data_IF_601334596619
#
_entry.id   IF_601334596619
#
_cell.length_a   1.000
_cell.length_b   1.000
_cell.length_c   1.000
_cell.angle_alpha   90.00
_cell.angle_beta   90.00
_cell.angle_gamma   90.00
#
_symmetry.space_group_name_H-M   'P 1'
#
loop_
_entity.id
_entity.type
_entity.pdbx_description
1 polymer ?
#
# COMPACT_ATOMS: atom_id res chain seq x y z
N UNK A 1 -19.25 14.90 -3.50
CA UNK A 1 -18.29 13.98 -3.71
C UNK A 1 -17.85 12.41 -4.02
N UNK A 2 -18.57 12.16 -2.62
CA UNK A 2 -18.63 10.58 -2.76
C UNK A 2 -19.46 10.07 -3.64
N UNK A 3 -20.93 10.50 -3.34
CA UNK A 3 -22.17 9.84 -4.33
C UNK A 3 -21.92 10.79 -5.82
N UNK A 4 -21.19 11.56 -5.97
CA UNK A 4 -21.31 12.16 -7.17
C UNK A 4 -20.36 11.20 -8.26
N UNK A 5 -19.06 10.81 -7.52
CA UNK A 5 -17.95 9.51 -8.68
C UNK A 5 -18.46 8.04 -8.59
N UNK A 6 -19.37 7.95 -6.99
CA UNK A 6 -20.49 6.77 -7.47
C UNK A 6 -21.03 6.78 -8.93
N UNK A 7 -22.26 7.84 -8.53
CA UNK A 7 -23.05 8.02 -9.97
C UNK A 7 -22.39 8.27 -11.01
N UNK A 8 -20.97 8.58 -11.20
CA UNK A 8 -20.48 8.65 -12.38
C UNK A 8 -19.87 7.43 -12.97
N UNK A 9 -19.47 6.66 -11.73
CA UNK A 9 -19.05 5.25 -12.46
C UNK A 9 -20.18 4.32 -12.85
N UNK A 10 -21.12 4.34 -11.98
CA UNK A 10 -22.28 3.61 -12.42
C UNK A 10 -23.04 4.23 -13.77
N UNK A 11 -23.11 5.94 -14.05
CA UNK A 11 -23.48 5.91 -15.34
C UNK A 11 -22.29 5.72 -16.81
N UNK A 12 -21.28 5.17 -16.41
CA UNK A 12 -20.10 4.29 -17.42
C UNK A 12 -20.68 2.85 -17.46
N UNK A 13 -21.66 2.69 -16.63
CA UNK A 13 -22.15 1.22 -16.89
C UNK A 13 -21.33 0.27 -15.94
N UNK A 14 -20.52 0.48 -14.70
CA UNK A 14 -20.28 -0.33 -13.55
C UNK A 14 -21.78 -0.71 -12.83
N UNK A 15 -21.83 -1.77 -12.19
CA UNK A 15 -22.61 -2.20 -11.16
C UNK A 15 -22.24 -1.28 -9.97
N UNK A 16 -23.38 -1.27 -9.22
CA UNK A 16 -23.53 -0.09 -7.69
C UNK A 16 -22.55 -0.74 -7.07
N UNK A 17 -21.95 -1.76 -6.67
CA UNK A 17 -21.15 -2.10 -5.72
C UNK A 17 -20.09 -1.78 -6.09
N UNK A 18 -19.75 -2.91 -7.42
CA UNK A 18 -18.37 -2.21 -8.04
C UNK A 18 -17.87 -0.48 -8.07
N UNK A 19 -18.85 0.01 -8.66
CA UNK A 19 -18.69 1.73 -8.12
C UNK A 19 -18.27 1.67 -6.49
N UNK A 20 -19.22 1.50 -5.82
CA UNK A 20 -18.69 1.57 -4.86
C UNK A 20 -17.77 1.22 -3.62
N UNK A 21 -17.01 -0.48 -3.94
CA UNK A 21 -15.66 -0.54 -4.08
C UNK A 21 -14.44 -0.03 -4.57
N UNK A 22 -14.80 0.52 -5.91
CA UNK A 22 -13.84 1.53 -6.64
C UNK A 22 -13.59 2.92 -5.68
N UNK A 23 -14.84 3.30 -5.57
CA UNK A 23 -14.56 4.77 -4.57
C UNK A 23 -13.61 4.88 -3.35
N UNK A 24 -14.70 3.76 -2.60
CA UNK A 24 -13.88 3.19 -1.63
C UNK A 24 -12.53 3.75 -1.78
N UNK A 25 -11.94 3.00 -2.55
CA UNK A 25 -10.40 2.50 -2.63
C UNK A 25 -9.22 4.31 -3.29
N UNK A 26 -10.30 5.20 -4.17
CA UNK A 26 -9.81 5.99 -4.56
C UNK A 26 -9.89 7.25 -3.56
N UNK A 27 -11.18 7.03 -2.80
CA UNK A 27 -11.15 7.54 -0.76
C UNK A 27 -9.81 7.61 -0.23
N UNK A 28 -8.84 6.23 0.14
CA UNK A 28 -7.76 6.08 0.58
C UNK A 28 -6.41 6.48 0.24
N UNK A 29 -6.96 6.44 -1.14
CA UNK A 29 -5.73 7.24 -2.39
C UNK A 29 -5.51 8.43 -1.92
N UNK A 30 -6.46 9.24 -2.02
CA UNK A 30 -6.42 10.63 -2.81
C UNK A 30 -7.42 11.11 -1.73
N UNK A 31 -8.12 11.01 -0.88
CA UNK A 31 -9.43 11.56 -0.28
C UNK A 31 -10.10 12.25 -0.96
N UNK A 32 -10.44 11.66 -1.88
CA UNK A 32 -11.58 12.09 -3.61
C UNK A 32 -11.03 13.22 -4.09
N UNK A 33 -9.70 13.69 -3.77
CA UNK A 33 -9.58 15.10 -4.53
C UNK A 33 -8.72 14.38 -5.47
N UNK A 34 -9.04 15.42 -6.77
CA UNK A 34 -8.54 15.01 -8.36
C UNK A 34 -7.86 15.57 -8.96
N UNK A 35 -7.15 16.88 -8.06
CA UNK A 35 -6.09 17.55 -8.32
C UNK A 35 -4.54 16.93 -7.50
N UNK A 36 -4.89 16.22 -6.29
CA UNK A 36 -4.08 16.10 -5.48
C UNK A 36 -2.71 15.39 -6.09
N UNK A 37 -1.50 16.08 -5.88
CA UNK A 37 -0.04 15.39 -6.00
C UNK A 37 0.54 15.05 -4.88
N UNK A 38 0.86 13.57 -4.72
CA UNK A 38 1.98 13.12 -4.07
C UNK A 38 3.31 14.00 -4.05
N UNK A 39 3.42 14.83 -2.35
CA UNK A 39 4.70 15.35 -2.65
C UNK A 39 5.35 14.63 -2.27
N UNK A 40 5.73 13.74 -1.09
CA UNK A 40 6.83 12.90 -0.87
C UNK A 40 6.83 11.44 -1.10
N UNK A 41 7.30 11.65 -2.83
CA UNK A 41 7.36 9.93 -3.26
C UNK A 41 8.66 8.89 -2.89
N UNK A 42 8.30 8.04 -2.64
CA UNK A 42 9.20 6.77 -2.14
C UNK A 42 10.33 7.12 -3.11
N UNK A 43 9.99 7.16 -4.39
CA UNK A 43 11.42 6.53 -5.44
C UNK A 43 11.47 7.72 -5.67
N UNK A 44 12.64 8.12 -5.85
CA UNK A 44 13.65 9.50 -6.21
C UNK A 44 13.30 10.06 -7.57
N UNK A 45 13.18 11.29 -7.73
CA UNK A 45 13.16 11.19 -8.98
C UNK A 45 11.55 11.40 -9.81
N UNK A 46 11.09 10.32 -8.97
CA UNK A 46 9.35 10.19 -9.31
C UNK A 46 8.62 11.77 -9.22
N UNK A 47 8.03 12.00 -9.75
CA UNK A 47 6.72 13.15 -9.46
C UNK A 47 5.67 12.55 -8.59
N UNK A 48 5.59 11.60 -8.39
CA UNK A 48 4.70 11.10 -7.31
C UNK A 48 3.57 10.39 -7.79
N UNK A 49 2.34 10.05 -7.02
CA UNK A 49 0.90 9.73 -7.66
C UNK A 49 0.29 11.03 -7.75
N UNK A 50 -0.54 11.22 -8.75
CA UNK A 50 -1.17 12.23 -9.00
C UNK A 50 -3.53 11.69 -9.11
N UNK A 51 -3.89 12.65 -8.45
CA UNK A 51 -5.20 12.54 -8.74
C UNK A 51 -6.03 10.86 -8.17
N UNK A 52 -7.30 10.69 -8.44
CA UNK A 52 -8.24 9.80 -7.16
C UNK A 52 -7.71 8.56 -7.33
N UNK A 53 -6.68 8.18 -8.36
CA UNK A 53 -6.29 6.57 -8.03
C UNK A 53 -4.84 6.69 -7.82
N UNK A 54 -4.02 7.85 -7.53
CA UNK A 54 -2.54 8.41 -7.83
C UNK A 54 -1.60 7.47 -8.19
N UNK A 55 -2.07 7.73 -9.99
CA UNK A 55 -1.63 7.40 -10.80
C UNK A 55 0.46 7.69 -10.93
N UNK A 56 1.22 6.56 -10.93
CA UNK A 56 2.28 6.94 -10.76
C UNK A 56 3.13 6.32 -12.44
N UNK A 57 4.43 6.46 -12.33
CA UNK A 57 5.02 6.66 -13.48
C UNK A 57 4.76 6.51 -14.83
N UNK A 58 4.71 5.33 -16.02
CA UNK A 58 4.06 5.22 -16.80
C UNK A 58 2.41 5.55 -16.66
N UNK A 59 1.74 4.75 -15.65
CA UNK A 59 0.27 4.99 -15.82
C UNK A 59 -0.30 6.54 -15.66
N UNK A 60 0.66 7.14 -14.64
CA UNK A 60 0.46 8.70 -15.30
C UNK A 60 0.56 9.54 -16.60
N UNK A 61 1.47 9.08 -16.64
CA UNK A 61 2.05 9.75 -18.32
C UNK A 61 0.98 9.59 -19.03
N UNK A 62 0.56 8.32 -19.34
CA UNK A 62 -0.72 8.11 -20.55
C UNK A 62 -1.87 8.64 -19.87
N UNK A 63 -2.50 8.89 -18.46
CA UNK A 63 -3.30 9.64 -18.26
C UNK A 63 -3.17 11.31 -18.68
N UNK A 64 -2.06 11.71 -18.35
CA UNK A 64 -2.04 13.31 -19.03
C UNK A 64 -1.91 13.34 -20.40
N UNK A 65 -1.47 12.07 -21.03
CA UNK A 65 -1.78 12.49 -22.40
C UNK A 65 -3.31 12.17 -22.59
N UNK A 66 -4.11 11.43 -22.57
CA UNK A 66 -5.45 11.12 -22.26
C UNK A 66 -5.80 12.62 -22.28
N UNK A 67 -6.04 13.26 -20.97
CA UNK A 67 -6.80 14.41 -20.65
C UNK A 67 -6.63 15.49 -21.58
N UNK A 68 -4.91 16.10 -22.19
CA UNK A 68 -4.38 16.64 -22.92
C UNK A 68 -5.21 16.29 -24.56
N UNK A 69 -5.06 15.12 -24.95
CA UNK A 69 -5.98 14.70 -26.43
C UNK A 69 -7.26 15.18 -25.97
N UNK A 70 -7.65 15.42 -25.03
CA UNK A 70 -9.43 15.95 -25.08
C UNK A 70 -9.64 17.45 -24.60
N UNK A 71 -8.36 18.22 -24.55
CA UNK A 71 -8.41 19.53 -24.17
C UNK A 71 -8.62 19.63 -22.63
N UNK A 72 -8.80 18.44 -21.70
CA UNK A 72 -9.06 18.62 -20.24
C UNK A 72 -7.95 19.19 -18.95
N UNK A 73 -8.03 19.48 -18.26
CA UNK A 73 -7.38 19.79 -17.12
C UNK A 73 -7.02 18.30 -16.18
N UNK A 74 -5.72 18.43 -15.88
CA UNK A 74 -5.59 17.02 -14.82
C UNK A 74 -6.47 16.97 -13.83
N UNK A 75 -6.77 17.55 -13.26
CA UNK A 75 -8.20 17.75 -11.88
C UNK A 75 -9.76 17.92 -12.72
N UNK A 76 -9.77 17.37 -14.14
CA UNK A 76 -11.09 17.10 -14.45
C UNK A 76 -11.40 16.17 -13.89
N UNK A 77 -12.38 16.50 -13.02
CA UNK A 77 -13.08 14.50 -11.98
C UNK A 77 -13.76 14.02 -13.50
N UNK A 78 -14.46 14.22 -14.52
CA UNK A 78 -14.79 13.93 -15.47
C UNK A 78 -14.07 12.78 -16.27
N UNK A 79 -12.78 13.35 -16.27
CA UNK A 79 -12.08 12.47 -17.20
C UNK A 79 -11.32 11.65 -16.27
N UNK A 80 -11.28 11.70 -15.14
CA UNK A 80 -10.31 10.80 -14.27
C UNK A 80 -11.20 9.86 -14.22
N UNK A 81 -12.89 9.91 -14.39
CA UNK A 81 -13.53 8.13 -14.32
C UNK A 81 -13.39 7.77 -15.70
N UNK A 82 -13.32 8.76 -17.21
CA UNK A 82 -12.58 8.36 -18.02
C UNK A 82 -11.88 7.43 -18.56
N UNK A 83 -11.00 7.85 -17.70
CA UNK A 83 -9.82 7.79 -17.91
C UNK A 83 -9.63 5.62 -16.76
N UNK A 84 -10.39 5.70 -15.65
CA UNK A 84 -10.27 4.93 -14.89
C UNK A 84 -10.77 3.88 -15.56
N UNK A 85 -11.88 3.75 -16.45
CA UNK A 85 -12.92 3.05 -17.13
C UNK A 85 -12.16 2.57 -18.50
N UNK A 86 -11.42 3.27 -19.27
CA UNK A 86 -10.64 3.46 -19.72
C UNK A 86 -9.47 2.18 -19.84
N UNK A 87 -8.65 2.22 -18.58
CA UNK A 87 -7.57 1.67 -17.92
C UNK A 87 -8.13 0.37 -18.04
N UNK A 88 -8.90 -0.08 -17.35
CA UNK A 88 -10.34 -1.10 -16.96
C UNK A 88 -10.37 -1.72 -17.99
N UNK A 89 -10.98 -1.24 -19.20
CA UNK A 89 -11.08 -1.77 -20.50
C UNK A 89 -10.53 -2.37 -20.89
N UNK A 90 -9.48 -1.67 -20.88
CA UNK A 90 -7.71 -2.02 -21.43
C UNK A 90 -6.88 -2.43 -21.41
N UNK A 91 -5.49 -1.72 -20.57
CA UNK A 91 -4.54 -2.47 -20.07
C UNK A 91 -4.86 -3.04 -18.92
N UNK A 92 -5.95 -2.47 -18.22
CA UNK A 92 -5.78 -3.23 -16.73
C UNK A 92 -7.54 -3.93 -16.69
N UNK A 93 -7.63 -4.95 -18.04
CA UNK A 93 -9.10 -5.82 -18.62
C UNK A 93 -8.94 -7.45 -17.79
N UNK A 94 -8.23 -7.48 -17.11
CA UNK A 94 -7.70 -8.91 -16.09
C UNK A 94 -8.38 -8.44 -14.72
N UNK A 95 -8.43 -6.95 -14.27
CA UNK A 95 -8.84 -5.97 -12.98
C UNK A 95 -10.40 -5.73 -13.54
N UNK A 96 -10.76 -5.84 -14.50
CA UNK A 96 -12.40 -5.38 -15.10
C UNK A 96 -12.79 -6.98 -14.55
N UNK A 97 -12.35 -7.86 -15.71
CA UNK A 97 -12.93 -9.09 -15.65
C UNK A 97 -13.38 -9.64 -14.26
N UNK A 98 -12.82 -9.70 -13.12
CA UNK A 98 -12.57 -9.57 -11.90
C UNK A 98 -13.36 -8.83 -10.69
N UNK A 99 -13.33 -7.96 -11.16
CA UNK A 99 -14.48 -6.83 -10.64
C UNK A 99 -15.97 -7.50 -11.46
N UNK A 100 -16.07 -7.50 -12.15
CA UNK A 100 -17.59 -8.00 -13.32
C UNK A 100 -17.75 -9.57 -12.12
N UNK A 101 -16.76 -10.07 -11.79
CA UNK A 101 -17.35 -11.18 -10.88
C UNK A 101 -17.48 -11.25 -9.24
N UNK A 102 -17.23 -9.62 -8.60
CA UNK A 102 -17.65 -9.62 -7.54
C UNK A 102 -19.54 -9.40 -7.13
N UNK A 103 -19.95 -9.44 -5.85
CA UNK A 103 -21.56 -9.24 -5.70
C UNK A 103 -21.65 -8.35 -4.62
N UNK A 104 -20.52 -7.91 -4.03
CA UNK A 104 -20.41 -6.86 -2.87
C UNK A 104 -19.33 -5.96 -2.93
N UNK A 105 -20.05 -4.74 -2.32
CA UNK A 105 -18.85 -3.45 -2.62
C UNK A 105 -17.23 -3.61 -1.77
N UNK A 106 -17.52 -4.43 -1.15
CA UNK A 106 -16.26 -5.02 -0.05
C UNK A 106 -15.30 -6.05 -0.85
N UNK A 107 -15.57 -6.87 -1.46
CA UNK A 107 -14.90 -7.66 -2.42
C UNK A 107 -14.42 -7.30 -3.50
N UNK A 108 -15.33 -5.99 -4.00
CA UNK A 108 -15.15 -5.13 -5.49
C UNK A 108 -14.31 -4.62 -4.91
N UNK A 109 -14.00 -3.53 -3.60
CA UNK A 109 -12.87 -2.92 -2.99
C UNK A 109 -11.46 -3.70 -2.76
N UNK A 110 -11.71 -4.89 -2.41
CA UNK A 110 -10.29 -5.89 -2.47
C UNK A 110 -10.01 -6.10 -3.60
N UNK A 111 -10.43 -6.73 -4.82
CA UNK A 111 -10.32 -7.11 -6.06
C UNK A 111 -9.44 -5.73 -6.83
N UNK A 112 -10.21 -4.29 -6.71
CA UNK A 112 -9.68 -3.13 -7.33
C UNK A 112 -8.17 -2.70 -6.41
N UNK A 113 -8.13 -3.04 -5.15
CA UNK A 113 -7.10 -3.10 -4.61
C UNK A 113 -5.72 -3.91 -4.97
N UNK A 114 -6.26 -4.93 -4.94
CA UNK A 114 -4.78 -6.17 -5.25
C UNK A 114 -4.86 -6.29 -6.90
N UNK A 115 -5.74 -6.04 -7.98
CA UNK A 115 -5.32 -6.37 -9.07
C UNK A 115 -5.20 -5.18 -10.25
N UNK A 116 -6.07 -3.76 -9.62
CA UNK A 116 -6.06 -2.50 -10.24
C UNK A 116 -4.99 -1.55 -9.75
N UNK A 117 -5.02 -1.24 -8.52
CA UNK A 117 -4.03 -0.06 -7.77
C UNK A 117 -2.65 -0.76 -7.57
N UNK A 118 -2.72 -2.17 -6.97
CA UNK A 118 -1.44 -2.68 -6.67
C UNK A 118 -0.63 -1.81 -5.92
N UNK A 119 -1.09 -1.36 -4.53
CA UNK A 119 -0.64 -0.68 -3.66
C UNK A 119 0.52 -1.55 -2.62
N UNK A 120 1.48 -0.97 -2.46
CA UNK A 120 2.36 -1.57 -1.73
C UNK A 120 2.49 -1.84 -0.15
N UNK A 121 1.85 -0.83 0.23
CA UNK A 121 0.83 -1.03 1.90
C UNK A 121 -0.59 -0.93 1.30
N UNK A 122 -1.44 -1.98 1.27
CA UNK A 122 -2.80 -2.09 1.24
C UNK A 122 -4.01 -1.77 1.53
N UNK A 123 -3.36 -1.14 2.99
CA UNK A 123 -4.23 -0.84 4.25
C UNK A 123 -5.89 -1.08 4.36
N UNK A 124 -6.13 -2.34 3.53
CA UNK A 124 -7.20 -3.08 3.50
C UNK A 124 -8.29 -2.43 4.50
N UNK A 125 -8.23 -3.21 5.86
CA UNK A 125 -9.29 -2.45 6.96
C UNK A 125 -9.88 -0.85 6.85
N UNK A 126 -9.13 -0.11 6.14
CA UNK A 126 -9.40 1.43 5.70
C UNK A 126 -10.27 1.57 4.59
N UNK A 127 -10.03 0.83 3.80
CA UNK A 127 -10.43 0.53 1.95
C UNK A 127 -12.00 -0.33 2.40
N UNK A 128 -12.14 -2.06 3.28
CA UNK A 128 -13.17 -2.09 3.37
C UNK A 128 -14.24 -1.06 4.52
N UNK A 129 -13.41 -0.54 5.30
CA UNK A 129 -14.42 0.45 6.34
C UNK A 129 -15.01 1.06 5.40
N UNK A 130 -14.69 2.02 4.08
CA UNK A 130 -14.95 3.22 3.38
C UNK A 130 -16.12 2.40 2.45
N UNK A 131 -15.93 1.24 2.27
CA UNK A 131 -17.04 0.28 0.91
C UNK A 131 -18.04 -0.12 1.93
N UNK A 132 -17.82 -0.68 3.03
CA UNK A 132 -19.03 -0.75 4.06
C UNK A 132 -19.90 0.51 4.16
N UNK A 133 -19.53 1.89 4.59
CA UNK A 133 -20.03 2.86 4.94
C UNK A 133 -20.84 3.52 3.75
N UNK A 134 -20.29 3.43 2.15
CA UNK A 134 -20.79 3.69 1.20
C UNK A 134 -21.86 2.75 0.37
N UNK A 135 -22.01 1.72 0.84
CA UNK A 135 -22.80 0.29 0.87
C UNK A 135 -24.04 0.55 2.21
N UNK A 136 -23.79 1.23 2.96
CA UNK A 136 -24.69 0.92 4.25
C UNK A 136 -25.19 0.04 5.35
N UNK A 137 -23.38 -1.00 4.87
CA UNK A 137 -23.60 -2.07 5.84
C UNK A 137 -22.78 -1.97 7.10
N UNK A 138 -23.21 -2.60 7.60
CA UNK A 138 -22.21 -3.41 8.95
C UNK A 138 -20.83 -3.38 8.58
N UNK A 139 -19.72 -2.89 9.45
CA UNK A 139 -18.21 -3.48 8.91
C UNK A 139 -18.16 -5.24 9.33
N UNK A 140 -17.71 -5.41 8.34
CA UNK A 140 -17.41 -6.92 8.54
C UNK A 140 -16.29 -7.17 10.09
N UNK A 141 -16.80 -8.24 10.52
CA UNK A 141 -16.07 -8.60 12.15
C UNK A 141 -14.68 -8.79 11.80
N UNK A 142 -13.72 -8.00 11.78
CA UNK A 142 -12.67 -7.76 11.58
C UNK A 142 -11.91 -8.29 12.60
N UNK A 143 -10.92 -9.39 12.62
CA UNK A 143 -9.95 -10.01 13.68
C UNK A 143 -9.62 -8.62 13.99
N UNK A 144 -9.65 -8.03 15.55
CA UNK A 144 -9.30 -6.84 16.32
C UNK A 144 -7.83 -6.75 15.89
N UNK A 145 -7.44 -5.84 15.15
CA UNK A 145 -6.14 -5.15 15.46
C UNK A 145 -5.17 -5.00 16.40
N UNK A 146 -3.91 -5.81 16.26
CA UNK A 146 -3.61 -5.86 17.58
C UNK A 146 -3.02 -5.01 18.64
N UNK A 147 -4.26 -3.91 18.79
CA UNK A 147 -3.58 -2.76 20.00
C UNK A 147 -5.26 -3.43 21.08
N UNK A 148 -5.96 -3.88 20.40
CA UNK A 148 -7.31 -4.58 21.62
C UNK A 148 -6.86 -5.98 22.50
N UNK A 149 -5.93 -6.47 22.23
CA UNK A 149 -5.61 -7.85 22.70
C UNK A 149 -4.68 -7.54 23.68
N UNK A 150 -4.28 -6.44 24.45
CA UNK A 150 -3.88 -6.06 25.64
C UNK A 150 -3.92 -7.05 26.81
N UNK A 151 -5.52 -7.27 26.93
CA UNK A 151 -6.13 -7.64 28.22
C UNK A 151 -5.70 -8.85 28.61
N UNK A 152 -5.63 -9.78 26.83
CA UNK A 152 -5.67 -11.26 27.26
C UNK A 152 -4.20 -11.81 26.82
N UNK A 153 -3.09 -10.88 26.69
CA UNK A 153 -1.94 -11.20 26.96
C UNK A 153 -1.28 -11.87 28.15
N UNK A 154 -1.96 -11.83 29.34
CA UNK A 154 -1.26 -12.13 30.69
C UNK A 154 -1.25 -13.32 30.97
N UNK A 155 -1.38 -14.29 29.66
CA UNK A 155 -0.99 -15.74 29.83
C UNK A 155 -0.42 -16.59 28.75
N UNK A 156 0.05 -15.93 27.88
CA UNK A 156 0.70 -16.59 25.97
C UNK A 156 2.13 -15.67 26.48
N UNK A 157 2.67 -17.19 26.73
CA UNK A 157 4.06 -16.90 26.52
C UNK A 157 4.71 -16.22 25.48
N UNK A 158 5.52 -15.26 24.95
CA UNK A 158 6.44 -14.60 23.36
C UNK A 158 6.93 -15.86 22.65
N UNK A 159 5.88 -16.22 21.40
CA UNK A 159 6.46 -17.41 20.55
C UNK A 159 7.27 -16.81 19.65
N UNK A 160 7.47 -15.36 19.45
CA UNK A 160 8.70 -15.12 19.11
C UNK A 160 10.21 -14.95 19.23
N UNK A 161 11.05 -16.35 18.54
CA UNK A 161 11.67 -16.37 18.70
C UNK A 161 12.93 -15.64 18.97
N UNK A 162 12.41 -13.92 18.71
CA UNK A 162 13.68 -13.25 18.29
C UNK A 162 13.36 -11.90 19.21
N UNK A 163 12.15 -12.03 20.22
CA UNK A 163 12.35 -11.15 21.54
C UNK A 163 13.28 -10.94 22.09
N UNK A 164 13.61 -9.19 22.21
CA UNK A 164 14.60 -9.08 22.71
C UNK A 164 16.10 -8.77 22.31
N UNK A 165 15.61 -9.22 20.58
CA UNK A 165 16.95 -8.93 19.63
C UNK A 165 16.96 -7.65 19.26
N UNK A 166 17.91 -7.08 18.67
CA UNK A 166 17.96 -5.81 18.22
C UNK A 166 17.81 -6.26 16.79
N UNK A 167 17.75 -4.79 15.96
CA UNK A 167 17.06 -4.88 14.67
C UNK A 167 18.32 -5.34 13.54
N UNK A 168 19.15 -5.33 13.69
CA UNK A 168 20.27 -6.14 13.21
C UNK A 168 20.55 -7.64 13.43
N UNK A 169 20.00 -8.01 14.28
CA UNK A 169 20.02 -9.66 14.57
C UNK A 169 18.48 -10.00 14.04
N UNK A 170 17.24 -9.43 14.02
CA UNK A 170 16.22 -9.53 13.41
C UNK A 170 16.67 -10.08 11.65
N UNK A 171 17.18 -8.77 11.39
CA UNK A 171 17.29 -8.67 9.85
C UNK A 171 17.96 -9.68 9.20
N UNK A 172 19.26 -10.13 9.92
CA UNK A 172 20.31 -11.63 9.91
C UNK A 172 19.79 -12.91 10.20
N UNK A 173 18.53 -13.01 10.99
CA UNK A 173 18.03 -14.08 11.42
C UNK A 173 16.77 -14.47 10.05
N UNK A 174 16.19 -13.74 9.44
CA UNK A 174 15.45 -13.50 8.51
C UNK A 174 15.80 -14.12 7.34
N UNK A 175 17.16 -14.14 7.43
CA UNK A 175 17.86 -14.35 6.40
C UNK A 175 18.70 -15.69 6.18
N UNK A 176 18.14 -16.15 7.09
CA UNK A 176 19.05 -17.67 7.56
C UNK A 176 20.67 -17.26 7.89
N UNK A 177 21.20 -16.05 8.25
CA UNK A 177 22.52 -16.12 9.26
C UNK A 177 22.72 -15.99 10.60
N UNK A 178 21.24 -16.23 10.75
CA UNK A 178 21.55 -16.27 12.70
C UNK A 178 22.13 -17.46 13.10
N UNK A 179 21.30 -18.35 12.50
CA UNK A 179 22.07 -19.78 12.24
C UNK A 179 23.64 -20.40 12.78
N UNK A 180 24.22 -19.46 11.87
CA UNK A 180 25.74 -19.49 12.45
C UNK A 180 26.58 -18.63 13.29
N UNK A 181 26.00 -18.04 14.03
CA UNK A 181 25.99 -16.61 14.99
C UNK A 181 25.63 -17.20 16.78
N UNK A 182 25.15 -18.07 16.92
CA UNK A 182 25.09 -18.70 18.05
C UNK A 182 25.16 -18.32 19.31
N UNK A 183 24.68 -16.98 19.34
CA UNK A 183 24.52 -16.17 20.70
C UNK A 183 25.96 -15.41 20.95
N UNK A 184 26.59 -15.45 19.68
CA UNK A 184 27.44 -14.40 19.82
C UNK A 184 27.47 -13.27 19.80
N UNK A 185 28.92 -12.33 20.21
CA UNK A 185 28.64 -10.92 20.70
C UNK A 185 28.55 -9.92 18.98
N UNK A 186 28.29 -8.99 19.54
CA UNK A 186 27.55 -8.06 17.93
C UNK A 186 29.01 -7.66 17.06
N UNK A 187 30.35 -8.38 17.59
CA UNK A 187 31.30 -8.00 16.97
C UNK A 187 31.97 -9.07 15.66
N UNK A 188 31.28 -10.61 16.51
CA UNK A 188 30.87 -11.31 15.56
C UNK A 188 29.69 -11.14 14.53
N UNK A 189 28.92 -10.86 14.78
CA UNK A 189 28.17 -10.63 13.93
C UNK A 189 28.13 -9.91 13.07
N UNK A 190 28.74 -8.90 12.83
CA UNK A 190 29.62 -7.66 11.96
C UNK A 190 30.74 -8.39 10.93
N UNK A 191 31.57 -9.23 11.29
CA UNK A 191 32.09 -9.74 10.72
C UNK A 191 31.52 -10.59 10.03
N UNK A 192 30.58 -11.49 10.15
CA UNK A 192 29.73 -13.17 9.43
C UNK A 192 28.91 -11.72 8.27
N UNK A 193 28.24 -10.34 8.45
CA UNK A 193 27.97 -9.97 8.03
C UNK A 193 28.72 -9.24 6.65
N UNK A 194 30.01 -8.50 6.96
CA UNK A 194 30.78 -7.95 5.67
C UNK A 194 31.55 -9.37 5.13
N UNK A 195 31.62 -10.63 5.67
CA UNK A 195 32.45 -12.03 4.62
C UNK A 195 31.22 -12.10 3.95
N UNK A 196 29.66 -12.00 3.89
CA UNK A 196 29.31 -12.69 3.15
C UNK A 196 28.71 -11.62 1.70
N UNK A 197 29.39 -10.24 1.94
CA UNK A 197 29.34 -9.85 0.91
C UNK A 197 27.98 -8.94 0.42
N UNK A 198 26.61 -8.99 1.63
CA UNK A 198 25.54 -8.16 1.37
C UNK A 198 25.86 -6.54 1.81
N UNK A 199 25.61 -5.83 0.31
CA UNK A 199 26.42 -4.17 0.06
C UNK A 199 24.96 -3.54 1.14
N UNK A 200 24.06 -3.95 1.26
CA UNK A 200 22.79 -3.00 2.21
C UNK A 200 23.08 -3.42 3.49
N UNK A 201 23.31 -4.89 4.28
CA UNK A 201 23.68 -4.67 5.53
C UNK A 201 25.06 -4.08 6.13
N UNK A 202 26.49 -3.76 5.01
CA UNK A 202 27.50 -3.53 5.18
C UNK A 202 26.95 -2.08 5.57
N UNK A 203 26.11 -1.32 5.07
CA UNK A 203 26.11 -0.08 5.20
C UNK A 203 25.37 0.33 6.09
N UNK A 204 24.53 -0.63 6.48
CA UNK A 204 23.89 -0.38 8.14
C UNK A 204 24.50 -0.59 9.26
N UNK A 205 25.23 -1.31 8.88
CA UNK A 205 26.51 -1.78 10.16
C UNK A 205 27.43 -0.31 9.74
N UNK A 206 27.50 0.50 8.76
CA UNK A 206 28.68 1.70 9.16
C UNK A 206 27.79 2.33 9.80
N UNK A 207 26.61 3.17 9.50
CA UNK A 207 26.15 4.17 10.12
C UNK A 207 25.92 4.03 11.68
N UNK A 208 25.78 2.77 11.91
CA UNK A 208 25.98 2.48 13.61
C UNK A 208 26.67 2.87 14.49
N UNK A 209 27.81 1.98 13.70
CA UNK A 209 29.09 1.81 14.26
C UNK A 209 29.88 3.41 14.29
N UNK A 210 29.73 4.30 13.97
CA UNK A 210 30.14 5.44 13.55
C UNK A 210 29.36 6.42 15.14
N UNK A 211 27.79 5.49 15.71
CA UNK A 211 27.22 6.41 17.16
C UNK A 211 28.27 6.04 17.89
N UNK A 212 28.55 4.80 18.37
CA UNK A 212 29.39 4.46 19.67
C UNK A 212 30.68 4.62 19.76
N UNK A 213 31.51 5.63 18.93
CA UNK A 213 32.92 6.18 19.17
C UNK A 213 32.57 7.38 19.90
N UNK A 214 31.59 7.91 20.01
CA UNK A 214 31.25 9.32 20.79
C UNK A 214 30.42 9.44 22.22
N UNK A 215 30.61 8.17 23.05
CA UNK A 215 30.15 7.85 24.30
C UNK A 215 31.32 7.26 25.31
N UNK A 216 32.68 7.31 24.74
CA UNK A 216 33.25 6.68 25.64
C UNK A 216 34.55 7.78 25.63
N UNK A 217 34.71 8.89 25.95
CA UNK A 217 35.66 9.72 26.39
C UNK A 217 35.19 10.39 27.45
#
# INVERSE_FOLDING_TARGET
>A
MEQEIVAGLVARGLPLHVAQGIVANMKAESGLQPGINEISPVVPGSRGGFGLNQWTGPRRVAYEEFASARGKPLDDLQTQLDYTLYELQGPESAAYTALQGTDDPLEAARVYSEKFLRPGIPNMDKRLGYAADLAGMPMPDMPLAMGQIAPMMGQMQPTDPFEGMGLLSRLAASRGIAQEAGGAPLANLLNIITQKKDPQLAELAKQRGGFFGLLGA
#
